data_IF_812087238453
#
_entry.id   IF_812087238453
#
_cell.length_a   1.000
_cell.length_b   1.000
_cell.length_c   1.000
_cell.angle_alpha   90.00
_cell.angle_beta   90.00
_cell.angle_gamma   90.00
#
_symmetry.space_group_name_H-M   'P 1'
#
loop_
_entity.id
_entity.type
_entity.pdbx_description
1 polymer ?
#
# COMPACT_ATOMS: atom_id res chain seq x y z
N UNK A 1 -54.30 4.94 1.25
CA UNK A 1 -54.12 6.08 1.89
C UNK A 1 -54.40 5.75 3.23
N UNK A 2 -53.51 5.49 4.36
CA UNK A 2 -53.63 5.48 5.74
C UNK A 2 -52.30 5.90 6.25
N UNK A 3 -50.90 5.27 5.45
CA UNK A 3 -49.89 5.60 5.61
C UNK A 3 -49.31 7.07 5.77
N UNK A 4 -49.61 7.26 4.84
CA UNK A 4 -49.62 9.41 4.60
C UNK A 4 -50.21 10.29 5.72
N UNK A 5 -51.20 9.63 6.60
CA UNK A 5 -51.79 10.35 8.16
C UNK A 5 -50.98 9.60 9.12
N UNK A 6 -50.31 9.04 9.36
CA UNK A 6 -49.60 8.63 10.48
C UNK A 6 -48.54 9.64 10.18
N UNK A 7 -47.85 9.89 8.92
CA UNK A 7 -46.38 10.75 8.78
C UNK A 7 -46.80 12.39 9.18
N UNK A 8 -47.90 13.10 8.77
CA UNK A 8 -48.59 13.89 9.37
C UNK A 8 -48.63 14.35 10.66
N UNK A 9 -49.26 13.02 11.44
CA UNK A 9 -49.27 13.45 12.84
C UNK A 9 -47.86 13.00 13.70
N UNK A 10 -46.83 12.43 13.32
CA UNK A 10 -45.63 12.44 13.78
C UNK A 10 -45.53 13.99 13.60
N UNK A 11 -45.41 14.48 12.51
CA UNK A 11 -44.74 15.56 12.21
C UNK A 11 -45.38 16.83 13.14
N UNK A 12 -46.69 16.54 13.41
CA UNK A 12 -47.75 17.71 14.12
C UNK A 12 -47.10 17.38 15.59
N UNK A 13 -46.93 16.49 16.12
CA UNK A 13 -46.35 15.83 17.40
C UNK A 13 -45.29 16.50 17.35
N UNK A 14 -43.93 16.35 17.17
CA UNK A 14 -43.14 17.47 17.37
C UNK A 14 -43.18 18.69 17.16
N UNK A 15 -43.86 19.26 16.30
CA UNK A 15 -44.20 20.67 16.14
C UNK A 15 -44.91 21.56 17.26
N UNK A 16 -45.81 20.58 18.04
CA UNK A 16 -46.10 21.35 19.11
C UNK A 16 -45.65 20.78 20.69
N UNK A 17 -44.64 20.31 20.83
CA UNK A 17 -43.52 20.17 21.97
C UNK A 17 -42.70 21.48 21.70
N UNK A 18 -42.16 21.52 20.92
CA UNK A 18 -41.05 23.07 20.30
C UNK A 18 -41.36 23.86 20.51
N UNK A 19 -42.96 24.08 20.73
CA UNK A 19 -43.73 25.55 20.72
C UNK A 19 -43.62 25.97 22.59
N UNK A 20 -43.94 24.99 23.21
CA UNK A 20 -44.39 24.14 24.58
C UNK A 20 -42.85 24.68 26.09
N UNK A 21 -42.72 25.88 25.90
CA UNK A 21 -41.40 26.35 27.12
C UNK A 21 -41.61 25.67 28.47
N UNK A 22 -42.60 25.06 28.81
CA UNK A 22 -43.32 24.46 30.42
C UNK A 22 -42.31 23.40 30.44
N UNK A 23 -41.38 22.27 29.78
CA UNK A 23 -40.81 21.21 29.80
C UNK A 23 -39.97 21.49 31.09
N UNK A 24 -40.13 20.37 32.25
CA UNK A 24 -39.40 19.65 33.28
C UNK A 24 -37.71 19.57 32.31
N UNK A 25 -36.66 20.72 32.41
CA UNK A 25 -35.28 20.76 32.10
C UNK A 25 -34.72 19.24 32.59
N UNK A 26 -35.47 18.18 33.49
CA UNK A 26 -34.87 16.98 33.75
C UNK A 26 -35.03 16.04 32.54
N UNK A 27 -36.51 15.96 32.30
CA UNK A 27 -37.13 15.01 30.93
C UNK A 27 -36.40 15.90 29.42
N UNK A 28 -35.91 16.65 29.60
CA UNK A 28 -35.51 17.27 28.23
C UNK A 28 -33.68 16.77 28.15
N UNK A 29 -32.90 16.51 29.37
CA UNK A 29 -31.71 16.02 29.45
C UNK A 29 -31.91 14.77 29.38
N UNK A 30 -33.09 13.81 30.15
CA UNK A 30 -32.68 12.74 29.89
C UNK A 30 -33.11 11.80 27.88
N UNK A 31 -33.52 12.86 27.55
CA UNK A 31 -34.06 12.85 26.09
C UNK A 31 -32.66 12.74 24.94
N UNK A 32 -31.53 13.86 25.15
CA UNK A 32 -30.60 14.69 24.73
C UNK A 32 -29.34 13.64 25.06
N UNK A 33 -29.35 13.42 26.40
CA UNK A 33 -28.36 12.54 27.06
C UNK A 33 -27.80 11.38 26.08
N UNK A 34 -28.63 10.39 25.95
CA UNK A 34 -28.64 9.00 24.57
C UNK A 34 -27.91 9.65 23.40
N UNK A 35 -28.37 11.11 22.88
CA UNK A 35 -28.19 11.22 21.36
C UNK A 35 -26.96 11.78 21.71
N UNK A 36 -26.44 12.35 22.40
CA UNK A 36 -25.10 12.93 22.84
C UNK A 36 -24.25 11.75 22.64
N UNK A 37 -24.62 11.07 23.28
CA UNK A 37 -23.79 9.73 23.72
C UNK A 37 -23.24 8.73 22.83
N UNK A 38 -25.00 8.78 21.49
CA UNK A 38 -24.70 8.16 20.28
C UNK A 38 -23.51 8.70 19.32
N UNK A 39 -24.26 9.80 19.59
CA UNK A 39 -23.25 11.11 18.33
C UNK A 39 -21.57 10.79 18.32
N UNK A 40 -20.88 11.10 20.18
CA UNK A 40 -19.97 10.86 20.37
C UNK A 40 -19.42 9.35 20.46
N UNK A 41 -19.92 8.36 20.48
CA UNK A 41 -19.31 7.31 19.82
C UNK A 41 -19.35 7.29 18.46
N UNK A 42 -20.66 7.42 17.57
CA UNK A 42 -20.46 7.67 16.48
C UNK A 42 -19.02 8.49 15.74
N UNK A 43 -18.78 9.86 16.24
CA UNK A 43 -17.70 10.18 16.20
C UNK A 43 -16.23 10.03 16.50
N UNK A 44 -15.84 9.04 17.73
CA UNK A 44 -15.17 8.68 17.35
C UNK A 44 -14.82 7.26 17.29
N UNK A 45 -15.59 6.34 16.86
CA UNK A 45 -15.54 5.05 15.72
C UNK A 45 -14.93 5.64 14.39
N UNK A 46 -15.97 6.69 13.73
CA UNK A 46 -15.35 6.80 12.69
C UNK A 46 -14.00 7.70 12.42
N UNK A 47 -13.37 8.47 13.68
CA UNK A 47 -12.37 9.08 13.47
C UNK A 47 -11.11 7.82 13.76
N UNK A 48 -11.45 6.89 14.43
CA UNK A 48 -10.25 5.93 14.39
C UNK A 48 -10.33 5.06 13.03
N UNK A 49 -11.64 4.87 12.42
CA UNK A 49 -11.22 4.37 11.40
C UNK A 49 -10.59 5.50 10.29
N UNK A 50 -11.08 6.59 9.87
CA UNK A 50 -9.89 7.50 9.31
C UNK A 50 -8.35 7.60 9.73
N UNK A 51 -8.34 7.43 10.98
CA UNK A 51 -6.84 7.78 11.57
C UNK A 51 -6.57 6.50 10.86
N UNK A 52 -6.44 5.41 10.69
CA UNK A 52 -5.91 3.74 10.54
C UNK A 52 -5.77 3.64 9.06
N UNK A 53 -7.23 4.43 8.35
CA UNK A 53 -6.69 4.68 6.79
C UNK A 53 -5.91 5.48 6.38
N UNK A 54 -5.87 6.18 6.91
CA UNK A 54 -4.87 7.69 6.98
C UNK A 54 -3.19 6.84 7.32
N UNK A 55 -2.36 6.29 8.11
CA UNK A 55 -1.72 5.75 8.75
C UNK A 55 -0.89 4.52 7.88
N UNK A 56 -2.41 3.50 7.70
CA UNK A 56 -1.94 2.41 6.53
C UNK A 56 -1.74 3.15 5.06
N UNK A 57 -2.27 3.86 4.75
CA UNK A 57 -1.47 4.95 3.37
C UNK A 57 -0.43 5.29 3.47
N UNK A 58 0.09 6.14 4.63
CA UNK A 58 0.82 6.37 3.88
C UNK A 58 2.34 5.41 4.95
N UNK A 59 2.11 4.33 5.15
CA UNK A 59 3.08 3.42 5.73
C UNK A 59 3.76 2.86 4.24
N UNK A 60 2.02 2.00 3.47
CA UNK A 60 2.25 1.48 2.34
C UNK A 60 3.24 2.39 1.24
N UNK A 61 2.93 3.62 1.15
CA UNK A 61 3.26 4.60 0.38
C UNK A 61 5.12 4.56 0.77
N UNK A 62 5.26 4.73 2.24
CA UNK A 62 6.53 4.59 2.69
C UNK A 62 7.33 3.60 2.03
N UNK A 63 6.76 2.05 2.21
CA UNK A 63 7.90 0.66 2.04
C UNK A 63 7.67 1.09 0.66
N UNK A 64 6.54 1.50 -0.35
CA UNK A 64 7.14 1.39 -1.84
C UNK A 64 7.94 2.37 -1.88
N UNK A 65 8.26 3.22 -1.27
CA UNK A 65 9.22 4.35 -2.11
C UNK A 65 10.80 3.82 -1.57
N UNK A 66 10.84 3.20 -0.30
CA UNK A 66 12.19 2.51 -0.04
C UNK A 66 12.46 1.45 -0.77
N UNK A 67 11.20 0.44 -0.82
CA UNK A 67 11.46 -0.77 -2.28
C UNK A 67 11.66 -0.60 -3.31
N UNK A 68 11.17 0.71 -3.90
CA UNK A 68 11.99 1.73 -5.74
C UNK A 68 13.30 1.42 -5.41
N UNK A 69 13.79 2.02 -4.52
CA UNK A 69 15.24 2.58 -4.44
C UNK A 69 16.45 1.39 -4.56
N UNK A 70 15.40 0.19 -4.47
CA UNK A 70 16.58 -0.84 -4.33
C UNK A 70 16.88 -1.02 -5.71
N UNK A 71 18.59 -1.37 -5.47
CA UNK A 71 19.29 -1.75 -6.83
C UNK A 71 19.55 -2.88 -6.51
N UNK A 72 20.13 -3.71 -5.39
CA UNK A 72 20.39 -4.96 -5.36
C UNK A 72 19.26 -6.08 -5.49
N UNK A 73 19.46 -7.22 -5.40
CA UNK A 73 18.48 -8.25 -5.45
C UNK A 73 18.02 -8.15 -3.97
N UNK A 74 16.49 -7.91 -3.78
CA UNK A 74 16.22 -8.31 -2.62
C UNK A 74 15.48 -9.96 -2.47
N UNK A 75 15.49 -10.18 -1.12
CA UNK A 75 15.32 -11.60 -0.39
C UNK A 75 13.89 -11.79 -0.06
N UNK A 76 13.68 -12.99 0.82
CA UNK A 76 12.62 -12.85 1.57
C UNK A 76 12.61 -12.68 3.06
N UNK A 77 14.10 -12.42 3.44
CA UNK A 77 14.14 -11.65 4.42
C UNK A 77 14.06 -10.26 4.41
N UNK A 78 14.34 -9.35 3.68
CA UNK A 78 14.11 -8.06 3.08
C UNK A 78 12.25 -7.69 3.43
N UNK A 79 11.71 -9.01 2.63
CA UNK A 79 10.50 -8.26 2.65
C UNK A 79 9.57 -8.48 3.93
N UNK A 80 9.67 -9.72 4.58
CA UNK A 80 9.45 -9.81 6.27
C UNK A 80 10.06 -8.54 6.48
N UNK A 81 11.44 -8.21 7.03
CA UNK A 81 11.48 -6.46 7.11
C UNK A 81 10.63 -5.64 7.18
N UNK A 82 10.06 -5.43 5.44
CA UNK A 82 9.44 -4.25 5.53
C UNK A 82 7.71 -4.61 5.84
N UNK A 83 7.58 -6.27 6.02
CA UNK A 83 6.45 -5.95 7.00
C UNK A 83 6.40 -5.80 8.58
N UNK A 84 7.69 -6.14 8.72
CA UNK A 84 7.94 -5.35 10.71
C UNK A 84 7.65 -3.96 10.38
N UNK A 85 8.48 -3.42 9.79
CA UNK A 85 8.32 -1.71 9.26
C UNK A 85 6.65 -1.39 9.04
N UNK A 86 5.99 -1.51 8.42
CA UNK A 86 4.68 -1.39 8.19
C UNK A 86 3.83 -1.27 8.72
N UNK A 87 4.34 -2.67 9.73
CA UNK A 87 3.30 -2.91 11.17
C UNK A 87 3.89 -2.31 12.47
N UNK A 88 5.03 -1.64 12.56
CA UNK A 88 5.33 -0.45 13.38
C UNK A 88 4.82 0.96 12.67
N UNK A 89 4.76 1.03 11.38
CA UNK A 89 4.25 2.26 11.07
C UNK A 89 2.42 2.60 11.14
N UNK A 90 2.23 0.82 11.16
CA UNK A 90 0.77 1.04 11.57
C UNK A 90 -0.18 1.10 12.70
N UNK A 91 0.88 0.30 13.79
CA UNK A 91 0.94 0.21 15.18
C UNK A 91 -0.12 -1.06 15.19
N UNK A 92 -0.19 -1.98 13.73
CA UNK A 92 -1.10 -3.09 14.03
C UNK A 92 -0.60 -4.50 14.70
N UNK A 93 -1.63 -5.36 15.30
CA UNK A 93 -0.70 -6.62 16.11
C UNK A 93 -0.80 -7.64 14.76
N UNK A 94 -1.63 -7.64 13.81
CA UNK A 94 -1.14 -8.19 12.48
C UNK A 94 -1.50 -7.46 10.94
N UNK A 95 -0.92 -7.67 10.13
CA UNK A 95 -0.97 -7.27 8.70
C UNK A 95 -0.63 -8.42 7.56
N UNK A 96 -0.98 -7.88 6.54
CA UNK A 96 -0.81 -8.41 5.46
C UNK A 96 -0.19 -7.54 4.33
N UNK A 97 1.21 -8.13 3.52
CA UNK A 97 1.81 -7.45 3.07
C UNK A 97 2.40 -8.48 2.04
N UNK A 98 1.89 -7.86 0.60
CA UNK A 98 2.04 -9.05 -0.75
C UNK A 98 3.26 -7.94 -1.76
N UNK A 99 4.47 -8.07 -1.91
CA UNK A 99 5.36 -7.45 -2.99
C UNK A 99 4.79 -8.40 -4.23
N UNK A 100 5.35 -8.05 -5.42
CA UNK A 100 5.09 -8.42 -6.86
C UNK A 100 5.71 -7.16 -7.79
N UNK A 101 6.34 -8.08 -8.75
CA UNK A 101 6.94 -7.31 -9.53
C UNK A 101 6.67 -7.67 -10.90
N UNK A 102 6.06 -6.31 -11.62
CA UNK A 102 5.01 -6.66 -12.98
C UNK A 102 5.68 -6.37 -14.42
N UNK A 103 6.02 -6.67 -15.57
CA UNK A 103 6.44 -6.18 -16.43
C UNK A 103 5.18 -6.14 -17.66
N UNK A 104 5.66 -5.65 -18.03
CA UNK A 104 4.73 -5.55 -19.20
C UNK A 104 5.39 -5.64 -20.71
N UNK A 105 5.16 -7.13 -21.31
CA UNK A 105 5.72 -7.24 -22.51
C UNK A 105 4.79 -7.92 -23.74
N UNK A 106 5.65 -7.89 -24.77
CA UNK A 106 4.38 -8.40 -25.79
C UNK A 106 5.25 -9.51 -26.48
N UNK A 107 4.20 -10.78 -26.53
CA UNK A 107 4.53 -12.10 -26.50
C UNK A 107 3.35 -12.15 -28.23
N UNK A 108 4.35 -12.51 -29.13
CA UNK A 108 3.14 -13.10 -30.32
C UNK A 108 2.71 -12.00 -31.04
N UNK A 109 3.03 -10.28 -31.03
CA UNK A 109 2.37 -9.44 -31.22
C UNK A 109 1.24 -8.80 -30.50
N UNK A 110 0.99 -9.37 -29.60
CA UNK A 110 -0.03 -9.27 -28.18
C UNK A 110 0.71 -8.39 -27.32
N UNK A 111 0.14 -7.53 -26.03
CA UNK A 111 0.83 -7.14 -24.93
C UNK A 111 0.21 -7.47 -24.04
N UNK A 112 0.49 -7.96 -22.92
CA UNK A 112 0.74 -8.56 -22.22
C UNK A 112 1.55 -8.70 -20.44
N UNK A 113 0.74 -8.31 -19.40
CA UNK A 113 1.16 -7.72 -18.18
C UNK A 113 2.03 -9.52 -17.78
N UNK A 114 2.92 -9.53 -17.33
CA UNK A 114 3.56 -10.73 -16.84
C UNK A 114 3.90 -10.41 -15.33
N UNK A 115 4.12 -11.40 -14.97
CA UNK A 115 4.28 -11.66 -13.05
C UNK A 115 6.06 -11.91 -13.41
N UNK A 116 6.91 -11.20 -12.80
CA UNK A 116 8.19 -11.77 -12.80
C UNK A 116 8.13 -12.45 -11.40
N UNK A 117 8.05 -11.97 -10.37
CA UNK A 117 7.99 -12.62 -9.04
C UNK A 117 7.05 -12.08 -8.31
N UNK A 118 6.23 -12.63 -7.38
CA UNK A 118 5.82 -12.17 -5.82
C UNK A 118 5.76 -13.10 -4.87
N UNK A 119 6.06 -12.16 -3.40
CA UNK A 119 6.77 -12.45 -2.02
C UNK A 119 5.53 -12.29 -1.40
N UNK A 120 4.63 -13.18 -0.39
CA UNK A 120 3.92 -12.25 0.70
C UNK A 120 4.60 -12.40 2.07
N UNK A 121 4.90 -11.33 2.65
CA UNK A 121 5.21 -11.71 4.25
C UNK A 121 4.49 -12.55 5.77
N UNK A 122 4.97 -12.96 6.16
CA UNK A 122 3.94 -13.23 7.46
C UNK A 122 2.99 -14.49 7.01
N UNK A 123 3.63 -15.53 5.95
CA UNK A 123 3.07 -16.60 5.27
C UNK A 123 1.87 -15.99 4.65
N UNK A 124 1.62 -14.97 4.03
CA UNK A 124 0.58 -14.45 3.11
C UNK A 124 1.09 -15.18 1.85
N UNK A 125 0.43 -15.41 0.78
CA UNK A 125 0.51 -16.46 -0.25
C UNK A 125 0.97 -15.27 -1.29
N UNK A 126 2.01 -16.31 -2.15
CA UNK A 126 2.55 -15.05 -3.09
C UNK A 126 1.18 -15.17 -4.26
N UNK A 127 1.35 -14.04 -5.02
CA UNK A 127 0.38 -13.91 -6.35
C UNK A 127 0.59 -14.70 -7.23
N UNK A 128 -0.35 -15.76 -7.39
CA UNK A 128 0.16 -16.57 -8.67
C UNK A 128 -0.43 -16.49 -9.92
N UNK A 129 -1.64 -15.72 -10.17
CA UNK A 129 -1.97 -14.64 -11.69
C UNK A 129 -2.27 -13.79 -11.29
N UNK A 130 -1.72 -12.69 -12.63
CA UNK A 130 -1.94 -11.83 -12.97
C UNK A 130 -3.47 -11.41 -13.02
N UNK A 131 -4.12 -11.78 -13.49
CA UNK A 131 -5.16 -11.73 -13.54
C UNK A 131 -6.22 -10.95 -12.82
N UNK A 132 -5.90 -11.55 -11.30
CA UNK A 132 -6.08 -11.01 -9.79
C UNK A 132 -6.01 -9.72 -9.24
N UNK A 133 -5.04 -8.82 -10.42
CA UNK A 133 -4.81 -7.52 -10.24
C UNK A 133 -4.71 -6.82 -11.35
N UNK A 134 -5.08 -6.94 -12.25
CA UNK A 134 -4.74 -6.79 -13.78
C UNK A 134 -5.17 -5.64 -13.93
N UNK A 135 -6.87 -5.25 -13.26
CA UNK A 135 -7.66 -4.68 -13.59
C UNK A 135 -7.55 -2.95 -12.39
N UNK A 136 -6.41 -3.20 -11.83
CA UNK A 136 -5.80 -1.95 -11.13
C UNK A 136 -4.44 -1.81 -11.70
N UNK A 137 -3.82 -2.81 -12.25
CA UNK A 137 -2.47 -1.86 -13.21
C UNK A 137 -2.61 -0.60 -13.62
N UNK A 138 -1.88 0.57 -13.56
CA UNK A 138 -1.43 1.53 -14.42
C UNK A 138 -0.88 0.82 -15.93
N UNK A 139 -1.75 1.71 -17.33
CA UNK A 139 -0.67 1.49 -18.58
C UNK A 139 0.41 1.72 -18.59
N UNK A 140 1.29 0.76 -19.17
CA UNK A 140 2.64 0.02 -18.80
C UNK A 140 3.50 0.60 -20.40
N UNK A 141 4.88 0.67 -20.32
CA UNK A 141 5.14 0.54 -22.00
C UNK A 141 5.90 -0.43 -22.01
N UNK A 142 6.39 -0.94 -23.22
CA UNK A 142 6.91 -2.00 -23.92
C UNK A 142 8.24 -2.13 -22.71
N UNK A 143 8.31 -3.40 -22.64
CA UNK A 143 9.52 -3.36 -21.32
C UNK A 143 9.55 -2.83 -20.23
N UNK A 144 8.59 -2.16 -19.42
CA UNK A 144 8.58 -1.41 -18.39
C UNK A 144 8.06 -2.23 -17.27
N UNK A 145 8.95 -2.28 -16.17
CA UNK A 145 8.86 -2.95 -14.75
C UNK A 145 7.99 -1.98 -13.87
N UNK A 146 7.18 -2.82 -12.87
CA UNK A 146 6.95 -1.68 -12.15
C UNK A 146 6.54 -3.03 -10.71
N UNK A 147 6.78 -2.23 -9.50
CA UNK A 147 6.48 -2.86 -8.22
C UNK A 147 5.19 -2.66 -7.64
N UNK A 148 4.36 -3.56 -7.28
CA UNK A 148 3.02 -3.64 -6.92
C UNK A 148 3.54 -3.97 -5.15
N UNK A 149 2.75 -3.45 -4.53
CA UNK A 149 2.26 -3.33 -2.92
C UNK A 149 1.05 -3.37 -2.63
N UNK A 150 1.06 -4.94 -1.99
CA UNK A 150 -0.32 -5.13 -1.61
C UNK A 150 -0.84 -4.88 0.07
N UNK A 151 -1.14 -3.75 0.66
CA UNK A 151 -1.01 -3.46 2.27
C UNK A 151 -1.86 -4.16 2.46
N UNK A 152 -2.62 -4.87 3.81
CA UNK A 152 -3.53 -4.32 4.89
C UNK A 152 -4.06 -4.47 6.45
N UNK A 153 -4.53 -3.70 6.68
CA UNK A 153 -4.91 -3.88 8.23
C UNK A 153 -6.13 -4.09 8.46
N UNK A 154 -6.52 -4.79 9.65
CA UNK A 154 -7.96 -5.00 9.86
C UNK A 154 -8.36 -4.15 10.72
N UNK A 155 -9.64 -3.36 10.71
CA UNK A 155 -10.25 -2.37 11.49
C UNK A 155 -11.16 -2.62 12.78
N UNK A 156 -11.00 -2.83 13.88
CA UNK A 156 -11.74 -3.20 14.99
C UNK A 156 -12.56 -2.03 15.90
N UNK A 157 -13.89 -1.84 15.64
CA UNK A 157 -14.69 -0.58 15.84
C UNK A 157 -14.62 -0.63 17.86
N UNK A 158 -14.25 -0.46 18.25
CA UNK A 158 -14.68 -0.39 19.89
C UNK A 158 -16.20 -0.09 19.99
N UNK A 159 -16.83 0.22 19.08
CA UNK A 159 -18.62 0.74 19.39
C UNK A 159 -18.96 0.24 17.85
N UNK A 160 -19.96 -0.96 17.81
CA UNK A 160 -20.67 -1.19 16.37
C UNK A 160 -21.66 -0.22 16.66
N UNK A 161 -21.46 1.18 16.21
CA UNK A 161 -22.50 1.78 15.55
C UNK A 161 -22.62 2.52 14.16
N UNK A 162 -23.10 1.99 13.22
CA UNK A 162 -22.91 2.03 11.92
C UNK A 162 -21.66 1.85 10.65
N UNK A 163 -20.46 1.46 11.94
CA UNK A 163 -19.68 1.00 10.89
C UNK A 163 -19.23 -0.65 11.83
N UNK A 164 -19.07 -1.51 11.16
CA UNK A 164 -18.56 -2.93 11.67
C UNK A 164 -16.99 -2.91 11.41
N UNK A 165 -16.68 -4.24 11.57
CA UNK A 165 -15.27 -4.57 11.24
C UNK A 165 -15.04 -4.48 10.07
N UNK A 166 -13.56 -4.25 9.10
CA UNK A 166 -13.22 -4.33 7.96
C UNK A 166 -12.07 -4.15 7.92
N UNK A 167 -11.43 -4.44 6.34
CA UNK A 167 -10.12 -4.82 6.36
C UNK A 167 -10.14 -3.53 5.61
N UNK A 168 -8.70 -2.60 6.04
CA UNK A 168 -8.14 -1.41 4.81
C UNK A 168 -7.36 -2.27 4.55
N UNK A 169 -7.52 -2.43 2.92
CA UNK A 169 -6.62 -2.57 1.98
C UNK A 169 -6.01 -1.35 1.16
N UNK A 170 -4.74 -1.15 0.97
CA UNK A 170 -4.15 -0.18 -0.07
C UNK A 170 -2.81 -1.33 -0.66
N UNK A 171 -3.15 -0.44 -2.30
CA UNK A 171 -2.58 -1.27 -3.31
C UNK A 171 -1.52 0.67 -3.99
N UNK A 172 -0.65 0.21 -3.68
CA UNK A 172 0.65 1.13 -4.47
C UNK A 172 1.30 0.20 -5.89
N UNK A 173 1.26 1.20 -7.28
CA UNK A 173 2.04 0.60 -7.78
C UNK A 173 3.19 1.63 -8.09
N UNK A 174 4.60 1.52 -8.04
CA UNK A 174 5.55 1.96 -8.04
C UNK A 174 6.58 1.80 -9.12
N UNK A 175 7.70 3.01 -9.93
CA UNK A 175 8.53 2.28 -10.45
C UNK A 175 9.73 2.06 -9.91
N UNK A 176 10.95 1.41 -10.15
CA UNK A 176 11.80 1.01 -9.73
C UNK A 176 12.16 2.62 -10.32
N UNK A 177 13.75 3.45 -9.32
CA UNK A 177 13.77 4.95 -9.40
C UNK A 177 15.54 4.40 -9.66
N UNK A 178 16.12 3.57 -9.25
CA UNK A 178 18.14 3.41 -9.96
C UNK A 178 17.89 2.33 -10.36
N UNK A 179 17.08 1.32 -11.07
CA UNK A 179 17.35 0.20 -11.74
C UNK A 179 16.71 0.02 -12.57
N UNK A 180 16.48 -0.50 -13.63
CA UNK A 180 15.56 -0.92 -14.57
C UNK A 180 14.14 -2.07 -14.25
N UNK A 181 14.90 -3.09 -13.42
CA UNK A 181 13.60 -3.56 -12.10
C UNK A 181 14.22 -3.92 -10.64
N UNK A 182 13.42 -4.27 -10.00
CA UNK A 182 14.09 -5.21 -8.51
C UNK A 182 13.81 -6.24 -8.95
N UNK A 183 15.41 -7.17 -8.80
CA UNK A 183 15.05 -8.83 -8.76
C UNK A 183 14.94 -9.50 -7.54
N UNK A 184 14.03 -10.81 -7.40
CA UNK A 184 14.05 -10.96 -6.05
C UNK A 184 15.18 -12.07 -6.13
N UNK A 185 15.88 -12.71 -5.38
CA UNK A 185 16.26 -13.86 -4.71
C UNK A 185 15.88 -14.77 -4.14
N UNK A 186 15.74 -15.78 -4.13
CA UNK A 186 15.00 -16.95 -3.76
C UNK A 186 15.98 -17.95 -2.94
N UNK A 187 17.20 -17.41 -2.55
CA UNK A 187 18.16 -18.58 -2.47
C UNK A 187 18.66 -19.50 -3.44
N UNK A 188 17.77 -19.94 -4.44
CA UNK A 188 18.10 -21.02 -5.11
C UNK A 188 19.18 -20.19 -6.55
N UNK A 189 20.57 -20.40 -6.05
CA UNK A 189 21.95 -20.07 -6.62
C UNK A 189 21.52 -20.65 -8.44
N UNK A 190 21.31 -20.07 -9.04
CA UNK A 190 21.14 -20.46 -10.65
C UNK A 190 20.59 -19.05 -11.67
N UNK A 191 22.07 -18.47 -11.54
CA UNK A 191 22.23 -18.18 -13.12
C UNK A 191 21.65 -17.16 -13.66
N UNK A 192 20.82 -16.28 -13.60
CA UNK A 192 20.03 -15.21 -14.04
C UNK A 192 20.82 -14.47 -13.81
N UNK A 193 21.60 -14.38 -15.49
CA UNK A 193 22.54 -13.29 -15.95
C UNK A 193 21.93 -12.06 -15.75
N UNK A 194 22.14 -10.89 -15.29
CA UNK A 194 21.37 -9.56 -15.76
C UNK A 194 21.65 -9.35 -16.97
N UNK A 195 21.08 -9.13 -17.99
CA UNK A 195 21.31 -8.51 -19.04
C UNK A 195 22.39 -7.17 -19.12
N UNK A 196 23.44 -7.21 -19.53
CA UNK A 196 24.52 -6.15 -19.24
C UNK A 196 24.54 -5.53 -20.52
N UNK A 197 24.02 -4.54 -20.26
CA UNK A 197 23.81 -3.35 -21.22
C UNK A 197 25.48 -2.68 -21.47
N UNK A 198 25.24 -3.06 -22.41
CA UNK A 198 26.71 -1.97 -22.71
C UNK A 198 27.79 -1.51 -22.16
N UNK A 199 28.85 -1.84 -21.35
CA UNK A 199 29.57 -1.30 -20.77
C UNK A 199 30.64 -0.82 -22.30
N UNK A 200 30.53 0.57 -22.62
CA UNK A 200 31.52 1.34 -23.24
C UNK A 200 32.54 1.72 -22.32
N UNK A 201 33.54 0.72 -23.00
CA UNK A 201 35.12 0.23 -22.36
C UNK A 201 35.62 2.25 -22.81
N UNK A 202 35.93 3.11 -22.07
CA UNK A 202 36.99 3.53 -22.50
C UNK A 202 38.17 3.18 -23.19
N UNK A 203 38.79 3.77 -24.09
CA UNK A 203 39.64 3.10 -24.99
C UNK A 203 40.88 4.52 -24.13
N UNK A 204 41.47 3.44 -23.33
CA UNK A 204 42.62 4.77 -22.53
C UNK A 204 43.90 4.35 -23.24
N UNK A 205 44.37 5.65 -24.46
CA UNK A 205 44.82 5.61 -25.47
C UNK A 205 46.54 6.30 -24.40
N UNK A 206 47.33 5.77 -23.34
CA UNK A 206 48.12 6.40 -23.00
C UNK A 206 49.42 6.18 -23.46
N UNK A 207 50.01 7.10 -24.50
CA UNK A 207 51.20 7.23 -25.26
C UNK A 207 52.46 7.28 -24.46
N UNK A 208 53.54 5.84 -24.60
CA UNK A 208 54.07 5.19 -23.94
C UNK A 208 55.48 6.07 -24.34
N UNK A 209 56.09 6.96 -24.30
CA UNK A 209 57.55 7.61 -24.37
C UNK A 209 58.41 7.04 -23.40
N UNK A 210 59.25 6.55 -24.42
CA UNK A 210 60.65 5.88 -24.05
C UNK A 210 61.65 6.67 -23.43
N UNK A 211 62.01 6.43 -22.19
CA UNK A 211 62.81 7.02 -21.50
C UNK A 211 64.13 6.20 -21.44
N UNK A 212 65.24 5.51 -22.58
CA UNK A 212 66.35 4.88 -21.58
C UNK A 212 66.96 5.47 -21.07
N UNK A 213 67.31 5.65 -19.63
CA UNK A 213 68.94 5.79 -19.40
C UNK A 213 69.52 5.11 -18.63
N UNK A 214 70.91 4.25 -19.52
CA UNK A 214 71.85 3.72 -18.95
C UNK A 214 72.79 4.54 -18.42
N UNK A 215 72.95 4.25 -17.08
CA UNK A 215 74.68 4.71 -15.93
C UNK A 215 74.81 3.76 -15.26
N UNK A 216 75.59 2.55 -14.69
CA UNK A 216 77.09 2.89 -15.03
C UNK A 216 77.48 3.41 -13.66
N UNK A 217 78.39 1.48 -13.92
CA UNK A 217 79.01 1.50 -12.53
C UNK A 217 80.25 2.23 -11.95
N UNK A 218 80.42 2.49 -10.90
CA UNK A 218 81.84 2.40 -9.96
C UNK A 218 81.30 2.69 -8.31
#
# INVERSE_FOLDING_TARGET
MKIFRNLLRARQIGARYGRSEHGSMSVEAILVLPVIFFGLMFIYTYFAAFQLKGLSNKATYTVSDYLSRQTEPVDSNFIEGLSDIYQFLTNADSNYLRVSSVTWSIDDGEGAYELQWSYGANSVPPLTDIADIQERLPLLALGETILVLEASNDFNPLFNIGLNAFSVADFVATKPRFATQVVFDDGSSGGGTPASGDDVQPTDTYGTYGGRHHRGTR
#
